data_IF_426728622210
#
_entry.id   IF_426728622210
#
_cell.length_a   1.000
_cell.length_b   1.000
_cell.length_c   1.000
_cell.angle_alpha   90.00
_cell.angle_beta   90.00
_cell.angle_gamma   90.00
#
_symmetry.space_group_name_H-M   'P 1'
#
loop_
_entity.id
_entity.type
_entity.pdbx_description
1 polymer ?
#
# COMPACT_ATOMS: atom_id res chain seq x y z
N UNK A 1 -10.47 -37.47 -28.52
CA UNK A 1 -8.95 -37.59 -28.26
C UNK A 1 -8.16 -37.63 -27.37
N UNK A 2 -7.21 -38.38 -26.55
CA UNK A 2 -6.75 -38.99 -25.88
C UNK A 2 -5.91 -37.55 -25.45
N UNK A 3 -5.72 -37.14 -23.82
CA UNK A 3 -5.53 -36.43 -23.04
C UNK A 3 -3.71 -35.85 -23.60
N UNK A 4 -2.96 -36.94 -23.56
CA UNK A 4 -1.44 -37.27 -24.40
C UNK A 4 -1.30 -36.19 -26.13
N UNK A 5 -2.32 -36.28 -26.77
CA UNK A 5 -2.93 -35.63 -27.76
C UNK A 5 -2.92 -34.26 -27.66
N UNK A 6 -3.80 -33.83 -26.51
CA UNK A 6 -4.16 -32.44 -26.45
C UNK A 6 -2.60 -31.37 -25.75
N UNK A 7 -2.02 -32.37 -24.90
CA UNK A 7 -0.55 -31.32 -24.51
C UNK A 7 0.14 -31.31 -25.80
N UNK A 8 0.34 -32.45 -26.70
CA UNK A 8 1.34 -32.40 -27.55
C UNK A 8 0.97 -31.11 -28.19
N UNK A 9 -0.27 -30.91 -29.14
CA UNK A 9 -0.63 -29.93 -29.57
C UNK A 9 -0.85 -28.50 -29.06
N UNK A 10 -1.26 -28.65 -27.18
CA UNK A 10 -0.86 -26.80 -26.96
C UNK A 10 0.70 -26.65 -26.85
N UNK A 11 1.48 -27.41 -26.51
CA UNK A 11 2.89 -27.28 -26.96
C UNK A 11 3.47 -26.86 -28.11
N UNK A 12 2.95 -27.43 -29.05
CA UNK A 12 3.64 -27.06 -30.58
C UNK A 12 2.47 -25.51 -30.92
N UNK A 13 1.40 -25.67 -30.58
CA UNK A 13 0.85 -23.73 -30.62
C UNK A 13 2.07 -23.04 -29.33
N UNK A 14 2.19 -23.30 -28.35
CA UNK A 14 2.48 -22.59 -27.53
C UNK A 14 4.05 -21.70 -28.21
N UNK A 15 5.20 -22.71 -28.86
CA UNK A 15 6.23 -22.62 -29.21
C UNK A 15 5.62 -21.93 -30.69
N UNK A 16 4.88 -22.00 -31.26
CA UNK A 16 4.87 -21.16 -32.49
C UNK A 16 4.26 -19.51 -32.68
N UNK A 17 3.71 -19.44 -31.27
CA UNK A 17 3.34 -18.51 -30.79
C UNK A 17 4.34 -17.35 -30.37
N UNK A 18 5.27 -18.35 -29.18
CA UNK A 18 6.32 -17.80 -28.82
C UNK A 18 7.51 -17.09 -30.21
N UNK A 19 7.45 -18.24 -31.15
CA UNK A 19 8.44 -17.69 -32.41
C UNK A 19 7.79 -17.08 -33.13
N UNK A 20 6.67 -16.39 -33.15
CA UNK A 20 6.15 -15.29 -34.06
C UNK A 20 6.29 -13.88 -32.96
N UNK A 21 6.29 -14.54 -32.06
CA UNK A 21 6.49 -12.92 -31.05
C UNK A 21 7.64 -12.39 -31.21
N UNK A 22 8.47 -13.49 -31.32
CA UNK A 22 9.89 -12.96 -30.75
C UNK A 22 10.76 -12.59 -32.65
N UNK A 23 9.94 -12.98 -33.49
CA UNK A 23 10.33 -12.17 -34.87
C UNK A 23 9.73 -11.15 -35.15
N UNK A 24 8.62 -11.19 -34.38
CA UNK A 24 7.83 -9.55 -34.71
C UNK A 24 8.43 -8.75 -33.80
N UNK A 25 9.17 -9.20 -32.75
CA UNK A 25 9.87 -8.06 -31.55
C UNK A 25 11.58 -7.73 -32.52
N UNK A 26 11.73 -8.80 -33.11
CA UNK A 26 13.17 -8.35 -33.86
C UNK A 26 13.36 -6.84 -35.13
N UNK A 27 11.14 -6.93 -35.64
CA UNK A 27 11.51 -6.93 -36.64
C UNK A 27 11.04 -5.09 -36.20
N UNK A 28 10.49 -5.04 -35.05
CA UNK A 28 9.43 -3.55 -35.14
C UNK A 28 10.58 -3.20 -33.81
N UNK A 29 11.28 -3.58 -32.96
CA UNK A 29 12.27 -2.71 -31.65
C UNK A 29 13.45 -2.52 -32.22
N UNK A 30 13.83 -1.08 -32.14
CA UNK A 30 15.51 -0.70 -32.98
C UNK A 30 16.36 -0.82 -32.18
N UNK A 31 17.44 -1.38 -32.78
CA UNK A 31 18.88 -2.04 -32.02
C UNK A 31 18.99 -0.74 -30.60
N UNK A 32 18.75 0.32 -30.98
CA UNK A 32 18.92 1.56 -29.77
C UNK A 32 17.98 1.48 -28.79
N UNK A 33 16.57 0.66 -28.72
CA UNK A 33 16.06 -0.04 -27.26
C UNK A 33 16.49 -0.74 -26.85
N UNK A 34 17.21 -2.04 -27.55
CA UNK A 34 17.86 -3.09 -26.52
C UNK A 34 19.12 -2.56 -25.69
N UNK A 35 20.06 -1.59 -26.70
CA UNK A 35 20.99 -1.09 -26.45
C UNK A 35 21.16 0.06 -24.84
N UNK A 36 19.62 0.47 -24.58
CA UNK A 36 19.12 1.25 -23.64
C UNK A 36 18.66 0.53 -22.57
N UNK A 37 18.03 -0.81 -22.68
CA UNK A 37 17.99 -1.67 -21.68
C UNK A 37 18.86 -1.90 -21.42
N UNK A 38 20.02 -2.45 -21.91
CA UNK A 38 21.20 -3.14 -21.67
C UNK A 38 22.32 -2.35 -20.97
N UNK A 39 22.19 -1.25 -21.46
CA UNK A 39 22.65 0.10 -20.62
C UNK A 39 22.16 0.68 -19.33
N UNK A 40 20.92 0.64 -18.94
CA UNK A 40 20.41 0.28 -17.62
C UNK A 40 20.32 -0.90 -16.72
N UNK A 41 20.85 -2.39 -17.43
CA UNK A 41 21.25 -3.49 -16.67
C UNK A 41 22.68 -2.81 -16.60
N UNK A 42 23.49 -2.74 -16.91
CA UNK A 42 24.98 -2.49 -16.68
C UNK A 42 25.36 -1.00 -15.59
N UNK A 43 24.60 -0.26 -15.61
CA UNK A 43 24.91 0.73 -14.29
C UNK A 43 24.48 0.05 -13.05
N UNK A 44 23.78 -0.65 -12.92
CA UNK A 44 23.63 -1.26 -11.61
C UNK A 44 24.65 -2.66 -11.50
N UNK A 45 25.85 -2.28 -12.23
CA UNK A 45 26.37 -3.82 -11.28
C UNK A 45 28.07 -3.02 -11.34
N UNK A 46 28.34 -2.54 -9.98
CA UNK A 46 29.51 -1.94 -9.81
C UNK A 46 30.65 -1.68 -10.15
N UNK A 47 31.64 -0.25 -9.87
CA UNK A 47 33.38 -0.11 -9.90
C UNK A 47 33.35 -0.30 -8.44
N UNK A 48 34.24 -1.55 -7.81
CA UNK A 48 35.10 -1.59 -6.61
C UNK A 48 36.73 -0.80 -7.37
N UNK A 49 36.87 -0.29 -6.24
CA UNK A 49 38.48 0.56 -6.21
C UNK A 49 37.89 1.80 -5.53
N UNK A 50 38.78 2.23 -4.45
CA UNK A 50 39.91 2.66 -3.92
C UNK A 50 40.01 2.81 -2.72
N UNK A 51 41.25 1.99 -2.08
CA UNK A 51 41.52 1.63 -0.64
C UNK A 51 42.06 3.25 -0.25
N UNK A 52 42.08 3.61 1.23
CA UNK A 52 41.84 4.38 1.84
C UNK A 52 41.51 3.98 3.04
N UNK A 53 42.87 3.89 4.06
CA UNK A 53 42.58 3.52 5.77
C UNK A 53 42.18 4.89 6.33
N UNK A 54 41.65 5.34 7.35
CA UNK A 54 41.04 6.44 8.41
C UNK A 54 40.05 6.10 9.12
N UNK A 55 40.69 5.91 10.82
CA UNK A 55 39.59 5.92 11.70
C UNK A 55 38.79 7.23 12.07
N UNK A 56 37.04 6.92 12.40
CA UNK A 56 36.26 7.04 13.18
C UNK A 56 34.82 6.88 12.85
N UNK A 57 33.67 6.86 13.40
CA UNK A 57 32.84 6.41 13.69
C UNK A 57 31.59 7.63 13.29
N UNK A 58 30.42 7.56 13.07
CA UNK A 58 29.40 8.73 12.79
C UNK A 58 29.01 8.84 11.39
N UNK A 59 28.19 8.50 10.48
CA UNK A 59 26.85 8.76 9.77
C UNK A 59 26.53 7.55 9.20
N UNK A 60 25.06 7.15 9.75
CA UNK A 60 23.73 6.48 9.86
C UNK A 60 23.33 6.91 7.99
N UNK A 61 24.09 5.66 7.19
CA UNK A 61 23.39 5.91 5.79
C UNK A 61 22.14 5.37 5.58
N UNK A 62 20.83 6.43 5.80
CA UNK A 62 19.37 6.31 5.23
C UNK A 62 19.41 5.93 3.60
N UNK A 63 20.06 4.33 4.01
CA UNK A 63 19.28 3.50 2.31
C UNK A 63 18.29 4.64 1.65
N UNK A 64 18.46 4.83 0.68
CA UNK A 64 17.18 5.46 -0.49
C UNK A 64 15.79 4.75 0.38
N UNK A 65 14.29 5.31 0.52
CA UNK A 65 13.91 4.93 0.78
C UNK A 65 13.07 3.74 -0.11
N UNK A 66 13.18 2.72 0.77
CA UNK A 66 12.80 1.48 0.36
C UNK A 66 11.50 1.61 -0.94
N UNK A 67 10.71 1.65 -1.86
CA UNK A 67 9.69 2.04 -2.20
C UNK A 67 9.03 0.83 -1.61
N UNK A 68 7.88 1.36 -0.39
CA UNK A 68 7.13 0.73 0.21
C UNK A 68 6.47 -0.29 0.03
N UNK A 69 6.24 -1.50 0.28
CA UNK A 69 5.16 -2.07 -0.43
C UNK A 69 3.44 -1.81 -0.96
N UNK A 70 3.32 -1.46 -1.52
CA UNK A 70 1.85 -1.00 -2.17
C UNK A 70 0.63 -2.01 -1.63
N UNK A 71 1.00 -3.09 -1.19
CA UNK A 71 0.24 -3.92 -0.43
C UNK A 71 -0.52 -4.65 -1.51
N UNK A 72 -0.29 -4.42 -3.02
CA UNK A 72 -0.99 -5.52 -4.13
C UNK A 72 -0.95 -6.68 -4.52
N UNK A 73 0.06 -7.33 -3.60
CA UNK A 73 0.78 -9.03 -3.95
C UNK A 73 0.56 -9.34 -2.87
N UNK A 74 -0.25 -10.90 -3.39
CA UNK A 74 0.23 -11.89 -2.33
C UNK A 74 1.20 -12.03 -1.86
N UNK A 75 2.27 -11.92 -2.25
CA UNK A 75 3.58 -12.26 -1.90
C UNK A 75 4.44 -11.16 -1.82
N UNK A 76 5.46 -11.06 -1.84
CA UNK A 76 6.96 -10.13 -1.49
C UNK A 76 8.35 -10.65 -0.62
N UNK A 77 9.33 -10.33 -1.17
CA UNK A 77 10.65 -11.42 -0.64
C UNK A 77 10.60 -12.46 -0.25
N UNK A 78 9.84 -14.16 -1.03
CA UNK A 78 9.62 -15.18 -0.15
C UNK A 78 8.53 -15.28 0.55
N UNK A 79 8.04 -13.85 1.39
CA UNK A 79 6.91 -14.67 2.39
C UNK A 79 5.27 -14.28 1.31
N UNK A 80 4.54 -14.98 2.31
CA UNK A 80 3.20 -15.11 1.13
C UNK A 80 2.06 -15.04 2.21
N UNK A 81 0.33 -14.78 1.75
CA UNK A 81 -0.57 -14.84 2.00
C UNK A 81 -0.92 -16.19 1.44
N UNK A 82 -1.07 -17.46 2.63
CA UNK A 82 -1.48 -18.83 1.81
C UNK A 82 -2.76 -18.97 3.30
N UNK A 83 -3.73 -20.13 2.61
CA UNK A 83 -4.73 -20.27 3.71
C UNK A 83 -5.85 -19.55 4.14
N UNK A 84 -6.12 -18.41 2.72
CA UNK A 84 -7.21 -17.61 2.84
C UNK A 84 -8.90 -18.50 2.52
N UNK A 85 -9.01 -18.36 4.05
CA UNK A 85 -10.72 -19.01 3.83
C UNK A 85 -11.65 -17.28 4.38
N UNK A 86 -12.71 -17.60 3.81
CA UNK A 86 -13.98 -16.96 4.45
C UNK A 86 -14.98 -17.32 3.99
N UNK A 87 -16.40 -17.18 4.91
CA UNK A 87 -17.63 -17.16 4.59
C UNK A 87 -17.85 -16.57 2.82
N UNK A 88 -18.62 -17.40 2.07
CA UNK A 88 -18.57 -16.95 0.61
C UNK A 88 -19.91 -16.51 -0.07
N UNK A 89 -21.13 -16.05 1.16
CA UNK A 89 -22.01 -15.27 0.81
C UNK A 89 -22.50 -14.00 2.44
N UNK A 90 -23.84 -13.18 1.85
CA UNK A 90 -23.78 -12.43 3.28
C UNK A 90 -24.60 -12.57 4.32
N UNK A 91 -24.42 -12.50 5.63
CA UNK A 91 -25.44 -12.85 6.16
C UNK A 91 -24.64 -14.72 7.15
N UNK A 92 -23.80 -15.06 6.12
CA UNK A 92 -23.61 -16.38 7.11
C UNK A 92 -22.07 -16.24 7.87
N UNK A 93 -22.45 -16.55 9.23
CA UNK A 93 -21.65 -16.82 10.37
C UNK A 93 -20.46 -17.99 9.85
N UNK A 94 -19.71 -17.04 10.29
CA UNK A 94 -17.64 -18.42 10.21
C UNK A 94 -16.87 -17.73 10.51
N UNK A 95 -16.14 -17.75 9.54
CA UNK A 95 -14.11 -17.67 10.26
C UNK A 95 -13.52 -17.02 8.81
N UNK A 96 -13.00 -15.51 9.18
CA UNK A 96 -12.24 -15.33 8.25
C UNK A 96 -10.87 -16.06 8.83
N UNK A 97 -9.79 -16.74 7.86
CA UNK A 97 -8.85 -17.08 8.33
C UNK A 97 -7.52 -16.94 7.23
N UNK A 98 -6.53 -16.57 7.65
CA UNK A 98 -4.79 -16.70 6.62
C UNK A 98 -4.00 -17.19 7.44
N UNK A 99 -2.71 -17.63 6.61
CA UNK A 99 -1.72 -17.64 7.15
C UNK A 99 -0.75 -16.89 6.24
N UNK A 100 0.49 -16.33 7.16
CA UNK A 100 2.16 -15.82 6.25
C UNK A 100 2.80 -16.98 6.60
N UNK A 101 3.38 -17.37 5.35
CA UNK A 101 4.22 -18.52 5.17
C UNK A 101 5.52 -17.40 5.11
N UNK A 102 6.77 -17.94 5.01
CA UNK A 102 8.01 -17.44 4.87
C UNK A 102 8.70 -17.64 4.08
N UNK A 103 9.82 -17.13 3.72
CA UNK A 103 10.59 -17.90 2.47
C UNK A 103 11.19 -19.15 2.16
N UNK A 104 11.64 -19.59 3.83
CA UNK A 104 11.67 -21.40 4.01
C UNK A 104 10.66 -22.01 3.51
N UNK A 105 8.84 -21.37 3.09
CA UNK A 105 7.84 -22.49 2.92
C UNK A 105 7.14 -22.69 4.38
N UNK A 106 7.81 -22.25 5.12
CA UNK A 106 7.10 -22.33 6.44
C UNK A 106 6.03 -21.97 7.10
N UNK A 107 4.98 -21.67 8.17
CA UNK A 107 4.09 -20.82 8.73
C UNK A 107 5.32 -19.85 9.02
N UNK A 108 4.99 -18.62 9.05
CA UNK A 108 5.53 -17.14 10.42
C UNK A 108 4.70 -17.37 11.79
N UNK A 109 5.79 -17.69 12.50
CA UNK A 109 5.71 -17.48 13.73
C UNK A 109 5.43 -16.58 14.82
N UNK A 110 6.50 -15.83 14.54
CA UNK A 110 7.57 -14.92 15.25
C UNK A 110 7.07 -13.71 14.72
N UNK A 111 6.61 -12.57 15.22
CA UNK A 111 6.14 -11.48 14.34
C UNK A 111 6.83 -10.29 15.53
N UNK A 112 7.21 -9.21 15.05
CA UNK A 112 7.33 -8.06 15.94
C UNK A 112 5.89 -7.40 16.54
N UNK A 113 5.55 -7.12 17.30
CA UNK A 113 4.35 -5.71 17.49
C UNK A 113 4.28 -4.57 17.38
N UNK A 114 3.60 -4.12 16.47
CA UNK A 114 3.35 -2.84 15.55
C UNK A 114 1.90 -2.18 15.72
N UNK A 115 2.04 -1.10 16.28
CA UNK A 115 0.76 -0.31 16.96
C UNK A 115 -0.07 -1.49 18.26
N UNK A 116 0.61 -2.49 18.91
CA UNK A 116 0.47 -3.28 20.02
C UNK A 116 -0.28 -4.33 19.49
N UNK A 117 -0.31 -5.42 18.25
CA UNK A 117 -0.89 -5.99 17.31
C UNK A 117 0.99 -6.82 16.44
N UNK A 118 0.13 -8.27 16.45
CA UNK A 118 1.29 -9.00 15.73
C UNK A 118 0.78 -8.80 14.57
N UNK A 119 -0.27 -8.33 13.49
CA UNK A 119 -1.08 -8.44 12.72
C UNK A 119 -2.14 -7.55 12.07
N UNK A 120 -2.28 -6.46 11.55
CA UNK A 120 -3.00 -5.66 11.37
C UNK A 120 -4.22 -6.31 10.13
N UNK A 121 -5.29 -7.16 10.06
CA UNK A 121 -5.95 -7.27 8.90
C UNK A 121 -7.21 -6.00 8.33
N UNK A 122 -6.69 -5.96 7.13
CA UNK A 122 -7.85 -4.59 6.58
C UNK A 122 -8.56 -5.21 5.96
N UNK A 123 -9.89 -5.02 6.01
CA UNK A 123 -10.74 -6.19 4.60
C UNK A 123 -11.69 -4.50 4.03
N UNK A 124 -11.40 -4.33 2.67
CA UNK A 124 -12.37 -3.36 2.21
C UNK A 124 -13.07 -3.75 0.59
N UNK A 125 -14.11 -3.56 0.39
CA UNK A 125 -14.85 -3.97 -0.92
C UNK A 125 -13.87 -3.07 -1.84
N UNK A 126 -13.86 -3.91 -3.02
CA UNK A 126 -12.95 -2.84 -4.40
C UNK A 126 -13.49 -1.96 -4.53
N UNK A 127 -14.89 -1.17 -4.75
CA UNK A 127 -15.50 0.06 -4.22
C UNK A 127 -14.97 1.26 -3.00
N UNK A 128 -14.35 0.44 -2.24
CA UNK A 128 -13.95 1.22 -1.48
C UNK A 128 -14.66 1.08 0.07
N UNK A 129 -15.91 0.54 -0.50
CA UNK A 129 -17.16 0.44 0.46
C UNK A 129 -16.70 -0.69 1.96
N UNK A 130 -17.50 -0.88 2.70
CA UNK A 130 -17.06 -2.08 3.88
C UNK A 130 -16.14 -2.21 4.29
N UNK A 131 -15.03 -1.35 4.66
CA UNK A 131 -13.72 -1.00 5.58
C UNK A 131 -13.82 -1.69 6.41
N UNK A 132 -12.93 -2.18 7.09
CA UNK A 132 -12.90 -2.75 8.19
C UNK A 132 -11.28 -3.15 8.99
N UNK A 133 -10.91 -2.98 9.72
CA UNK A 133 -9.54 -2.91 10.36
C UNK A 133 -9.80 -4.07 11.61
N UNK A 134 -9.16 -4.76 11.49
CA UNK A 134 -9.54 -6.01 12.61
C UNK A 134 -8.26 -6.81 13.14
N UNK A 135 -8.17 -7.26 14.35
CA UNK A 135 -6.82 -7.89 14.72
C UNK A 135 -7.15 -9.23 14.77
N UNK A 136 -7.22 -10.79 14.19
CA UNK A 136 -6.91 -11.79 14.63
C UNK A 136 -6.45 -12.45 15.31
N UNK A 137 -6.19 -13.73 15.64
CA UNK A 137 -5.52 -14.23 16.61
C UNK A 137 -4.86 -15.27 15.95
N UNK A 138 -3.14 -15.42 16.38
CA UNK A 138 -2.65 -16.28 15.88
C UNK A 138 -2.69 -17.67 16.71
N UNK A 139 -2.87 -19.03 15.95
CA UNK A 139 -2.96 -20.04 17.01
C UNK A 139 -1.22 -20.55 16.55
N UNK A 140 -1.30 -21.67 17.54
CA UNK A 140 0.17 -22.16 17.79
C UNK A 140 1.08 -22.62 16.40
N UNK A 141 0.33 -22.64 15.18
CA UNK A 141 0.62 -23.47 14.25
C UNK A 141 0.71 -22.54 13.22
N UNK A 142 0.09 -21.09 13.50
CA UNK A 142 0.68 -19.42 12.42
C UNK A 142 -0.50 -18.89 11.76
N UNK A 143 -1.56 -20.02 12.11
CA UNK A 143 -2.94 -19.70 11.45
C UNK A 143 -3.29 -18.79 12.28
N UNK A 144 -3.55 -17.56 11.60
CA UNK A 144 -4.49 -15.80 12.07
C UNK A 144 -6.16 -16.15 11.52
N UNK A 145 -6.80 -15.85 12.60
CA UNK A 145 -8.53 -16.23 12.84
C UNK A 145 -9.06 -15.42 12.83
N UNK A 146 -10.38 -14.83 12.51
CA UNK A 146 -10.97 -14.36 13.40
C UNK A 146 -12.91 -14.43 13.01
N UNK A 147 -14.03 -14.50 13.82
CA UNK A 147 -15.34 -14.80 13.96
C UNK A 147 -15.65 -13.41 12.54
N UNK A 148 -16.28 -14.21 11.51
CA UNK A 148 -16.51 -13.16 10.66
C UNK A 148 -18.26 -13.47 9.40
N UNK A 149 -18.88 -12.62 9.53
CA UNK A 149 -20.10 -12.23 8.47
C UNK A 149 -19.58 -11.25 7.63
N UNK A 150 -20.06 -11.38 6.25
CA UNK A 150 -19.87 -10.36 5.34
C UNK A 150 -21.51 -9.59 5.48
N UNK A 151 -21.47 -8.28 5.74
CA UNK A 151 -22.81 -7.35 5.82
C UNK A 151 -23.12 -6.96 3.96
N UNK A 152 -22.12 -7.28 2.85
CA UNK A 152 -22.70 -6.72 1.44
C UNK A 152 -21.59 -7.85 0.38
N UNK A 153 -22.21 -8.12 -0.08
CA UNK A 153 -21.83 -9.02 -1.39
C UNK A 153 -20.55 -8.42 -2.31
N UNK A 154 -19.66 -8.30 -2.88
CA UNK A 154 -19.18 -8.01 -3.91
C UNK A 154 -17.14 -8.54 -3.69
N UNK A 155 -16.46 -8.15 -4.19
CA UNK A 155 -15.31 -8.55 -4.53
C UNK A 155 -14.16 -7.89 -3.31
N UNK A 156 -13.77 -8.18 -2.27
CA UNK A 156 -13.20 -7.66 -0.85
C UNK A 156 -11.97 -7.75 -1.28
N UNK A 157 -10.96 -6.86 -0.91
CA UNK A 157 -9.50 -7.04 -1.22
C UNK A 157 -9.43 -7.26 0.39
N UNK A 158 -8.38 -7.86 1.28
CA UNK A 158 -7.94 -8.18 2.48
C UNK A 158 -6.61 -8.51 2.22
N UNK A 159 -5.91 -7.17 3.36
CA UNK A 159 -4.12 -7.18 3.97
C UNK A 159 -4.12 -7.70 4.99
N UNK A 160 -3.59 -8.20 4.96
CA UNK A 160 -2.31 -8.34 6.00
C UNK A 160 -1.05 -7.45 6.45
N UNK A 161 -0.89 -6.37 7.14
CA UNK A 161 0.25 -5.52 7.44
C UNK A 161 0.68 -6.19 9.01
N UNK A 162 2.46 -6.45 8.48
CA UNK A 162 2.91 -7.31 9.67
C UNK A 162 4.57 -7.08 10.12
N UNK A 163 4.99 -7.17 10.98
CA UNK A 163 6.79 -6.88 11.10
C UNK A 163 6.92 -8.86 11.40
N UNK A 164 7.67 -9.26 10.30
CA UNK A 164 8.29 -10.58 10.78
C UNK A 164 8.95 -10.48 11.83
N UNK A 165 9.72 -10.82 12.87
CA UNK A 165 10.90 -10.57 14.08
C UNK A 165 12.19 -11.34 13.10
N UNK A 166 12.03 -12.01 11.77
CA UNK A 166 13.46 -12.40 11.08
C UNK A 166 13.66 -10.96 10.43
N UNK A 167 12.85 -10.52 9.77
CA UNK A 167 13.63 -9.08 8.75
C UNK A 167 13.34 -7.66 9.66
N UNK A 168 12.47 -7.71 10.84
CA UNK A 168 12.55 -6.50 11.29
C UNK A 168 12.13 -5.20 10.69
N UNK A 169 11.33 -5.42 9.75
CA UNK A 169 10.70 -4.72 8.40
C UNK A 169 8.94 -4.96 8.03
N UNK A 170 8.60 -3.58 8.18
CA UNK A 170 6.97 -3.74 7.49
C UNK A 170 6.79 -4.65 6.78
N UNK A 171 5.65 -4.80 6.18
CA UNK A 171 4.90 -5.84 4.87
C UNK A 171 3.75 -6.01 5.18
N UNK A 172 3.01 -5.29 4.15
CA UNK A 172 1.62 -5.58 3.74
C UNK A 172 1.64 -7.04 2.25
N UNK A 173 0.67 -7.64 2.38
CA UNK A 173 0.44 -8.44 1.49
C UNK A 173 -1.02 -8.88 1.36
N UNK A 174 -1.47 -8.66 0.53
CA UNK A 174 -2.79 -8.54 0.20
C UNK A 174 -3.67 -9.44 -0.89
N UNK A 175 -5.10 -10.01 -0.56
CA UNK A 175 -5.04 -11.42 -1.73
C UNK A 175 -6.94 -10.54 -2.23
N UNK A 176 -7.59 -11.46 -3.03
CA UNK A 176 -8.96 -11.19 -3.22
C UNK A 176 -9.83 -12.10 -2.45
N UNK A 177 -11.16 -11.75 -1.89
CA UNK A 177 -12.28 -12.88 -1.65
C UNK A 177 -13.53 -12.56 -2.37
N UNK A 178 -14.07 -12.97 -2.94
CA UNK A 178 -15.63 -13.16 -3.28
C UNK A 178 -16.09 -13.48 -2.73
N UNK A 179 -17.61 -12.23 -2.66
CA UNK A 179 -18.65 -12.81 -1.56
C UNK A 179 -20.02 -12.66 -2.79
N UNK A 180 -20.84 -13.85 -2.72
CA UNK A 180 -21.90 -14.14 -3.32
C UNK A 180 -23.09 -13.28 -3.18
N UNK A 181 -23.91 -12.57 -3.62
CA UNK A 181 -25.23 -11.86 -3.41
C UNK A 181 -25.26 -10.61 -4.49
N UNK A 182 -26.06 -9.65 -4.19
CA UNK A 182 -26.52 -8.68 -4.86
C UNK A 182 -25.34 -7.56 -5.09
N UNK A 183 -24.44 -7.18 -5.77
CA UNK A 183 -23.91 -6.00 -5.58
C UNK A 183 -23.73 -4.73 -6.74
N UNK A 184 -23.55 -4.01 -5.96
CA UNK A 184 -24.52 -2.55 -6.43
C UNK A 184 -23.03 -1.73 -6.02
N UNK A 185 -22.05 -1.20 -6.79
CA UNK A 185 -20.49 -0.68 -6.61
C UNK A 185 -20.94 0.79 -6.18
N UNK A 186 -20.61 1.61 -5.22
CA UNK A 186 -20.75 2.95 -4.50
C UNK A 186 -19.13 3.02 -4.66
N UNK A 187 -18.21 3.65 -6.02
CA UNK A 187 -17.10 4.32 -5.47
C UNK A 187 -17.69 5.42 -4.98
N UNK A 188 -16.08 6.34 -4.94
CA UNK A 188 -16.50 7.48 -4.13
C UNK A 188 -16.13 8.70 -5.57
N UNK A 189 -17.48 9.68 -5.45
CA UNK A 189 -17.29 10.36 -6.74
C UNK A 189 -16.64 11.68 -6.71
N UNK A 190 -15.96 11.96 -5.36
CA UNK A 190 -15.93 13.27 -5.55
C UNK A 190 -14.71 13.03 -3.72
N UNK A 191 -14.03 14.50 -3.62
CA UNK A 191 -13.57 14.51 -2.07
C UNK A 191 -14.58 14.79 -1.10
N UNK A 192 -14.37 13.84 0.23
CA UNK A 192 -14.98 14.09 1.37
C UNK A 192 -13.98 14.38 2.14
N UNK A 193 -13.90 15.54 2.58
CA UNK A 193 -12.77 15.99 3.48
C UNK A 193 -13.82 16.54 5.15
N UNK A 194 -15.03 15.96 4.98
CA UNK A 194 -15.57 15.96 6.20
C UNK A 194 -16.87 14.55 6.01
N UNK A 195 -16.60 14.15 7.51
CA UNK A 195 -17.76 12.89 7.46
C UNK A 195 -18.32 13.18 8.59
N UNK A 196 -19.22 12.05 9.11
CA UNK A 196 -20.07 12.17 10.27
C UNK A 196 -20.42 10.50 10.70
N UNK A 197 -19.56 9.77 11.56
CA UNK A 197 -19.57 9.01 12.21
C UNK A 197 -20.36 8.81 13.60
N UNK A 198 -21.01 8.06 13.87
CA UNK A 198 -21.66 7.69 15.05
C UNK A 198 -22.03 8.97 15.94
N UNK A 199 -22.32 10.09 15.62
CA UNK A 199 -22.55 11.26 16.07
C UNK A 199 -21.38 12.12 16.05
N UNK A 200 -19.61 11.73 15.71
CA UNK A 200 -18.83 12.58 15.68
C UNK A 200 -18.37 13.07 14.51
N UNK A 201 -18.21 14.48 13.83
CA UNK A 201 -17.85 15.19 12.84
C UNK A 201 -16.34 14.98 13.10
N UNK A 202 -15.55 14.41 11.65
CA UNK A 202 -14.14 14.29 11.37
C UNK A 202 -13.91 14.71 10.07
N UNK A 203 -13.18 15.55 10.35
CA UNK A 203 -12.59 16.74 8.92
C UNK A 203 -10.86 16.58 9.01
N UNK A 204 -10.53 16.09 7.31
CA UNK A 204 -9.41 16.57 7.23
C UNK A 204 -9.09 17.71 6.64
N UNK A 205 -7.58 17.92 6.47
CA UNK A 205 -7.09 18.90 6.56
C UNK A 205 -5.41 19.04 6.11
N UNK A 206 -5.05 19.76 5.42
CA UNK A 206 -3.36 19.57 4.63
C UNK A 206 -3.53 19.18 2.94
N UNK A 207 -2.92 19.63 2.36
CA UNK A 207 -2.61 18.97 1.05
C UNK A 207 -1.52 17.50 0.62
N UNK A 208 -2.47 16.48 0.40
CA UNK A 208 -1.72 15.48 0.35
C UNK A 208 -0.82 15.35 -1.16
N UNK A 209 0.56 15.74 -1.28
CA UNK A 209 1.05 16.33 -2.34
C UNK A 209 1.49 14.82 -2.91
N UNK A 210 1.52 14.26 -4.37
CA UNK A 210 2.06 12.74 -4.97
C UNK A 210 3.69 12.90 -4.62
N UNK A 211 4.36 12.23 -4.65
CA UNK A 211 5.67 11.54 -4.44
C UNK A 211 6.55 12.45 -3.02
N UNK A 212 6.35 12.99 -2.68
CA UNK A 212 5.97 13.64 -1.40
C UNK A 212 5.28 13.59 0.13
N UNK A 213 6.35 13.40 1.20
CA UNK A 213 5.64 13.69 3.00
C UNK A 213 4.65 14.45 3.02
N UNK A 214 3.69 14.33 3.13
CA UNK A 214 2.60 15.53 3.60
C UNK A 214 1.69 15.35 5.35
N UNK A 215 1.41 16.21 5.19
CA UNK A 215 0.94 16.47 6.58
C UNK A 215 -0.64 16.31 6.31
N UNK A 216 -1.33 15.34 6.96
CA UNK A 216 -2.54 15.21 7.10
C UNK A 216 -3.20 15.40 8.92
N UNK A 217 -4.14 16.51 8.90
CA UNK A 217 -4.22 16.65 10.11
C UNK A 217 -6.47 16.39 10.41
N UNK A 218 -5.96 15.42 10.98
CA UNK A 218 -7.53 15.05 11.27
C UNK A 218 -8.59 15.84 13.03
N UNK A 219 -8.97 16.41 12.67
CA UNK A 219 -10.27 17.45 13.44
C UNK A 219 -11.23 16.48 13.61
N UNK A 220 -11.46 16.13 15.02
CA UNK A 220 -12.66 15.63 15.50
C UNK A 220 -13.57 16.19 16.71
N UNK A 221 -14.56 16.68 16.31
CA UNK A 221 -16.03 17.46 16.85
C UNK A 221 -16.92 16.22 17.47
N UNK A 222 -18.16 17.15 18.43
CA UNK A 222 -19.10 16.37 18.78
C UNK A 222 -20.04 18.06 18.67
N UNK A 223 -21.03 17.49 18.31
CA UNK A 223 -22.14 18.55 18.36
C UNK A 223 -21.62 20.61 18.44
N UNK A 224 -20.71 20.27 17.21
CA UNK A 224 -19.85 21.60 16.78
C UNK A 224 -18.42 21.68 17.78
N UNK A 225 -18.49 21.02 19.22
CA UNK A 225 -17.14 21.61 20.32
C UNK A 225 -16.43 20.40 19.81
N UNK A 226 -15.32 20.67 19.99
CA UNK A 226 -13.89 20.41 20.24
C UNK A 226 -13.89 18.76 21.02
N UNK A 227 -13.77 17.51 20.55
CA UNK A 227 -13.19 16.32 21.40
C UNK A 227 -12.16 16.69 22.17
N UNK A 228 -11.97 16.42 23.43
CA UNK A 228 -10.84 16.59 23.49
C UNK A 228 -10.40 15.21 24.45
N UNK A 229 -11.36 14.23 24.48
CA UNK A 229 -11.65 12.54 25.48
C UNK A 229 -10.47 12.08 24.08
N UNK A 230 -9.73 11.94 23.06
CA UNK A 230 -9.40 10.60 22.60
C UNK A 230 -8.78 10.23 23.08
N UNK A 231 -9.26 8.97 23.91
CA UNK A 231 -8.59 7.71 24.14
C UNK A 231 -7.17 6.87 23.63
N UNK A 232 -6.66 6.68 23.99
CA UNK A 232 -5.38 5.61 23.07
C UNK A 232 -5.68 4.42 22.84
N UNK A 233 -5.47 4.32 21.47
CA UNK A 233 -5.98 2.65 20.93
C UNK A 233 -4.82 2.38 19.76
N UNK A 234 -4.35 1.62 20.32
CA UNK A 234 -3.26 0.64 19.61
C UNK A 234 -1.91 1.42 19.51
N UNK A 235 -1.57 1.83 20.66
CA UNK A 235 -0.28 2.93 21.34
C UNK A 235 -0.80 4.19 20.29
N UNK A 236 -1.60 4.51 19.59
CA UNK A 236 -1.65 5.79 19.66
C UNK A 236 -3.21 6.45 19.65
N UNK A 237 -3.36 8.16 19.26
CA UNK A 237 -4.57 8.50 19.48
C UNK A 237 -5.74 8.26 18.58
N UNK A 238 -5.17 7.49 17.11
CA UNK A 238 -5.59 7.59 16.17
C UNK A 238 -5.17 6.49 15.09
N UNK A 239 -5.36 5.46 14.15
CA UNK A 239 -4.74 5.14 13.54
C UNK A 239 -5.79 5.38 12.05
N UNK A 240 -4.71 5.85 11.24
CA UNK A 240 -4.79 5.69 9.52
C UNK A 240 -4.28 5.02 8.55
N UNK A 241 -5.22 4.23 7.75
CA UNK A 241 -5.45 3.87 6.63
C UNK A 241 -5.59 4.59 5.52
N UNK A 242 -4.70 4.63 4.52
CA UNK A 242 -5.04 5.45 3.30
C UNK A 242 -4.66 4.45 1.84
N UNK A 243 -6.02 3.97 1.52
CA UNK A 243 -5.93 3.35 -0.14
C UNK A 243 -6.11 4.29 -0.74
N UNK A 244 -5.30 3.59 -2.56
CA UNK A 244 -5.63 4.33 -3.52
C UNK A 244 -6.84 4.09 -4.11
N UNK A 245 -7.78 4.85 -4.55
CA UNK A 245 -9.30 4.68 -5.16
C UNK A 245 -8.62 3.57 -6.87
N UNK A 246 -9.47 2.86 -6.99
CA UNK A 246 -9.56 2.00 -7.57
C UNK A 246 -8.78 0.31 -7.78
N UNK A 247 -7.52 0.23 -6.98
CA UNK A 247 -6.38 -0.82 -7.08
C UNK A 247 -6.63 -0.87 -5.69
N UNK A 248 -6.43 -0.24 -4.90
CA UNK A 248 -6.60 -0.13 -2.94
C UNK A 248 -5.12 -0.33 -3.11
N UNK A 249 -4.31 0.30 -3.65
CA UNK A 249 -2.84 0.42 -2.98
C UNK A 249 -2.31 1.05 -1.81
N UNK A 250 -1.95 0.27 -0.94
CA UNK A 250 -1.71 0.38 0.32
C UNK A 250 -0.61 1.83 0.80
N UNK A 251 -1.35 2.56 1.65
CA UNK A 251 0.23 3.80 2.38
C UNK A 251 0.14 3.67 2.79
N UNK A 252 2.06 4.06 3.25
CA UNK A 252 2.56 4.38 3.97
C UNK A 252 2.36 5.70 4.68
N UNK A 253 1.56 5.43 6.20
CA UNK A 253 1.15 6.43 7.21
C UNK A 253 1.53 6.31 8.30
N UNK A 254 1.90 7.30 9.24
CA UNK A 254 2.54 6.97 10.50
C UNK A 254 2.03 8.45 11.09
N UNK A 255 0.70 8.14 12.60
CA UNK A 255 0.80 9.47 13.69
C UNK A 255 2.12 10.02 14.12
N UNK A 256 2.22 11.14 14.05
CA UNK A 256 2.73 12.34 14.51
C UNK A 256 3.02 12.55 15.75
N UNK A 257 3.71 12.67 16.12
CA UNK A 257 3.73 12.29 18.24
C UNK A 257 4.25 11.51 18.47
N UNK A 258 4.54 11.48 20.38
CA UNK A 258 5.00 10.40 20.91
C UNK A 258 3.66 9.68 21.22
N UNK A 259 4.59 8.53 21.34
CA UNK A 259 3.30 7.04 22.41
C UNK A 259 2.47 7.64 23.00
N UNK A 260 1.40 7.79 23.69
CA UNK A 260 0.45 8.17 24.33
C UNK A 260 0.40 7.27 25.64
N UNK A 261 1.04 7.51 26.65
CA UNK A 261 0.96 7.12 28.34
C UNK A 261 -0.50 6.69 28.64
N UNK A 262 -0.86 5.44 29.35
CA UNK A 262 -1.77 5.00 29.90
C UNK A 262 -2.31 6.00 30.69
N UNK A 263 -3.72 6.28 29.99
CA UNK A 263 -4.68 7.25 30.43
C UNK A 263 -4.74 8.75 29.92
N UNK A 264 -3.63 8.90 29.44
CA UNK A 264 -3.45 10.20 28.83
C UNK A 264 -4.34 10.50 27.67
N UNK A 265 -5.06 11.31 27.13
CA UNK A 265 -6.14 11.75 26.31
C UNK A 265 -5.50 13.03 25.79
N UNK A 266 -6.42 12.64 24.25
CA UNK A 266 -5.70 14.10 23.09
C UNK A 266 -6.73 14.35 23.05
N UNK A 267 -6.49 15.55 21.59
CA UNK A 267 -7.55 16.11 20.74
C UNK A 267 -7.30 17.51 20.72
N UNK A 268 -8.26 18.44 20.06
CA UNK A 268 -9.08 17.63 18.84
C UNK A 268 -8.23 16.89 17.71
N UNK A 269 -7.03 17.63 17.38
CA UNK A 269 -6.53 17.06 16.53
C UNK A 269 -5.46 16.02 16.68
N UNK A 270 -5.51 14.94 15.39
CA UNK A 270 -4.27 14.14 15.07
C UNK A 270 -4.01 14.17 13.91
N UNK A 271 -2.68 14.16 13.71
CA UNK A 271 -1.79 14.63 12.65
C UNK A 271 -0.91 13.44 12.08
N UNK A 272 -1.47 12.99 10.83
CA UNK A 272 -0.52 11.54 10.13
C UNK A 272 0.71 12.36 9.22
N UNK A 273 1.35 11.92 9.13
CA UNK A 273 2.56 12.31 7.91
C UNK A 273 2.29 10.78 6.82
N UNK A 274 1.62 11.27 5.59
CA UNK A 274 1.31 10.47 4.91
C UNK A 274 1.98 10.34 3.40
N UNK A 275 2.41 9.48 2.36
CA UNK A 275 3.46 9.55 1.36
C UNK A 275 2.26 8.67 0.12
N UNK A 276 2.13 9.76 -0.59
CA UNK A 276 1.24 9.57 -1.56
C UNK A 276 2.55 8.88 -2.84
N UNK A 277 2.19 7.54 -3.40
CA UNK A 277 3.41 7.45 -4.70
C UNK A 277 3.09 7.87 -5.79
N UNK A 278 1.97 8.41 -6.00
CA UNK A 278 1.41 8.66 -7.45
C UNK A 278 -0.07 9.95 -7.09
N UNK A 279 0.39 11.00 -8.08
CA UNK A 279 -1.27 11.86 -8.65
C UNK A 279 -2.42 10.49 -8.59
N UNK A 280 -3.52 10.84 -7.89
CA UNK A 280 -4.67 9.98 -7.75
C UNK A 280 -5.83 10.81 -6.57
N UNK A 281 -6.76 9.53 -6.04
CA UNK A 281 -7.66 9.74 -5.38
C UNK A 281 -7.43 8.38 -3.80
N UNK A 282 -7.60 9.21 -2.73
CA UNK A 282 -7.38 8.46 -1.41
C UNK A 282 -8.49 8.10 -0.83
N UNK A 283 -8.38 7.14 -0.33
CA UNK A 283 -9.39 6.67 0.44
C UNK A 283 -8.79 6.66 2.44
N UNK A 284 -9.65 7.29 2.99
CA UNK A 284 -8.73 7.12 4.18
C UNK A 284 -9.54 6.57 5.12
N UNK A 285 -9.31 5.79 6.37
CA UNK A 285 -10.16 5.35 7.48
C UNK A 285 -9.38 5.60 8.45
N UNK A 286 -9.67 6.65 9.28
CA UNK A 286 -9.78 6.92 10.10
C UNK A 286 -10.10 6.09 11.40
N UNK A 287 -9.32 4.94 12.34
CA UNK A 287 -9.85 4.55 13.80
C UNK A 287 -9.54 5.91 14.71
N UNK A 288 -10.83 5.96 15.64
CA UNK A 288 -10.46 6.71 16.54
C UNK A 288 -11.38 6.33 18.01
N UNK A 289 -10.32 6.73 19.21
CA UNK A 289 -11.47 6.05 20.54
C UNK A 289 -12.01 7.25 21.37
N UNK A 290 -13.13 6.75 21.73
CA UNK A 290 -13.70 7.63 22.70
C UNK A 290 -14.50 6.69 23.64
N UNK A 291 -14.85 7.07 24.94
CA UNK A 291 -15.21 6.04 25.70
C UNK A 291 -15.46 4.44 25.77
N UNK A 292 -13.99 3.95 25.43
CA UNK A 292 -13.86 2.46 25.08
C UNK A 292 -14.53 2.19 23.75
N UNK A 293 -15.03 3.10 23.13
CA UNK A 293 -15.64 2.79 21.59
C UNK A 293 -14.58 3.15 20.66
N UNK A 294 -14.38 2.12 19.49
CA UNK A 294 -13.53 2.39 18.01
C UNK A 294 -14.85 2.91 16.78
N UNK A 295 -14.51 3.88 16.69
CA UNK A 295 -15.03 4.63 15.36
C UNK A 295 -14.17 4.88 14.41
N UNK A 296 -14.29 4.38 13.22
CA UNK A 296 -14.26 4.67 11.93
C UNK A 296 -14.64 5.37 10.75
N UNK A 297 -14.03 6.42 10.79
CA UNK A 297 -14.43 7.63 10.12
C UNK A 297 -13.99 7.79 8.28
N UNK A 298 -14.74 7.31 7.11
CA UNK A 298 -14.06 7.35 5.71
C UNK A 298 -14.21 8.66 5.40
N UNK A 299 -12.73 9.30 4.84
CA UNK A 299 -12.96 10.56 4.29
C UNK A 299 -12.35 10.11 2.30
N UNK A 300 -11.88 10.86 1.86
CA UNK A 300 -11.92 10.99 0.23
C UNK A 300 -10.88 12.16 -0.02
N UNK A 301 -9.51 12.00 -0.06
CA UNK A 301 -9.03 13.24 -0.51
C UNK A 301 -7.84 12.74 -2.28
N UNK A 302 -8.00 13.99 -2.95
CA UNK A 302 -7.19 13.96 -4.25
C UNK A 302 -6.16 14.48 -3.94
N UNK A 303 -4.98 14.26 -5.03
CA UNK A 303 -3.27 14.87 -4.83
C UNK A 303 -3.34 15.84 -5.30
N UNK A 304 -2.85 16.88 -4.23
CA UNK A 304 -2.11 18.36 -5.42
C UNK A 304 -1.23 18.31 -6.02
N UNK A 305 -1.33 18.61 -7.33
CA UNK A 305 -0.15 18.43 -8.09
C UNK A 305 0.05 17.65 -9.01
N UNK A 306 0.35 18.61 -10.39
CA UNK A 306 0.29 18.22 -11.76
C UNK A 306 0.91 16.74 -12.05
N UNK A 307 0.03 15.74 -12.44
CA UNK A 307 0.66 14.43 -13.02
C UNK A 307 1.07 15.07 -14.56
N UNK A 308 2.48 15.08 -14.22
CA UNK A 308 3.63 15.34 -14.87
C UNK A 308 3.74 14.30 -15.84
N UNK A 309 2.95 15.32 -17.82
CA UNK A 309 2.83 14.62 -18.62
C UNK A 309 4.83 14.20 -18.70
N UNK A 310 5.08 12.74 -18.53
CA UNK A 310 6.23 12.80 -19.53
C UNK A 310 6.01 12.66 -20.57
N UNK A 311 7.04 12.72 -21.80
CA UNK A 311 7.27 13.25 -23.07
C UNK A 311 6.66 13.84 -24.07
N UNK A 312 7.73 15.19 -24.60
CA UNK A 312 7.61 15.45 -25.55
C UNK A 312 7.58 16.69 -26.37
N UNK A 313 8.14 17.54 -26.50
CA UNK A 313 8.64 18.52 -27.18
C UNK A 313 10.10 19.06 -27.06
N UNK A 314 11.15 18.77 -27.23
CA UNK A 314 12.39 19.77 -27.87
C UNK A 314 12.10 20.16 -29.34
N UNK A 315 11.85 21.08 -28.96
CA UNK A 315 11.65 22.32 -30.52
C UNK A 315 12.91 22.56 -30.11
N UNK A 316 14.19 22.35 -30.63
CA UNK A 316 15.24 22.80 -31.31
C UNK A 316 15.78 24.63 -31.88
N UNK A 317 15.58 25.42 -30.56
CA UNK A 317 16.13 26.62 -31.10
C UNK A 317 17.63 26.63 -31.85
N UNK A 318 18.27 26.16 -33.04
CA UNK A 318 19.25 25.95 -33.45
C UNK A 318 19.84 27.65 -33.55
N UNK A 319 20.54 28.01 -32.91
CA UNK A 319 21.47 29.80 -32.53
C UNK A 319 22.70 29.13 -32.68
N UNK A 320 22.65 29.51 -34.36
CA UNK A 320 24.67 29.80 -34.88
C UNK A 320 25.21 30.95 -34.08
N UNK A 321 25.97 30.97 -33.52
CA UNK A 321 26.62 32.39 -33.59
C UNK A 321 28.04 32.62 -33.76
N UNK A 322 28.67 33.12 -35.25
CA UNK A 322 29.91 32.58 -35.09
C UNK A 322 30.47 33.64 -34.58
N UNK A 323 31.66 33.83 -33.81
CA UNK A 323 32.43 34.78 -33.20
C UNK A 323 34.08 34.57 -33.33
N UNK A 324 34.44 34.60 -34.37
CA UNK A 324 36.05 34.89 -34.79
C UNK A 324 36.34 36.50 -34.79
N UNK A 325 37.65 36.69 -33.75
CA UNK A 325 38.71 37.47 -33.86
C UNK A 325 38.22 39.25 -33.83
N UNK A 326 38.88 39.87 -32.92
CA UNK A 326 39.78 40.89 -32.87
C UNK A 326 40.59 41.26 -31.28
N UNK A 327 41.83 41.02 -31.63
CA UNK A 327 43.04 42.26 -30.65
C UNK A 327 42.23 43.22 -29.80
N UNK A 328 43.12 42.70 -28.82
CA UNK A 328 43.97 43.61 -28.21
C UNK A 328 45.01 43.27 -26.86
#
# INVERSE_FOLDING_TARGET
MKAPARLGLYGLVLVAVFAVAAFTANAIVPDSTVQAWAEETTDNNHTEGHDMTGDDPHAGHTSGADAASLGLGLAQDGYQLTGVTAPTATGEDGELSLTVTGPDGHPVTDFELEHEKELHLIVVRSDGQHFRHVHPERDNQGAWSIPWEWEAAGSYRVFADFVPTETGSGMTLSTSVQVAGDYAPAPADGPVTETTVDGYTVAVSGDLVAGSGSELTMTITQDGEPVTALEPYLGAFGHLVALRDGDLAYLHVHPHGDAPEAGETSGPEIVFEATAPTPGRYLLFLDFQIDGQVHTAPLVVDTTGEASPDGGSHEGAGGHEEGGDHEH
#
